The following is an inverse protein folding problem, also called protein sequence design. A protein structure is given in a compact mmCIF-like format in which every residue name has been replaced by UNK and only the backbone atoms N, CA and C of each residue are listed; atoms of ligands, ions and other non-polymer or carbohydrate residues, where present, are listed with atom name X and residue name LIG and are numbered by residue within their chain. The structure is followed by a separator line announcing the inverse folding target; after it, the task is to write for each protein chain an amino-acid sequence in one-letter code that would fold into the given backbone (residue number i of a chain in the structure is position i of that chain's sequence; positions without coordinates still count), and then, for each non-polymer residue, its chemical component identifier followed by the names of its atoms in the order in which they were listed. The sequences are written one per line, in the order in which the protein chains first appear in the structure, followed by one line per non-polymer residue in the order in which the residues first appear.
data_IF_359459724983
#
_entry.id   IF_359459724983
#
_cell.length_a   1.000
_cell.length_b   1.000
_cell.length_c   1.000
_cell.angle_alpha   90.00
_cell.angle_beta   90.00
_cell.angle_gamma   90.00
#
_symmetry.space_group_name_H-M   'P 1'
#
loop_
_entity.id
_entity.type
_entity.pdbx_description
1 polymer ?
#
# COMPACT_ATOMS: atom_id res chain seq x y z
N UNK A 1 4.38 4.64 -8.84
CA UNK A 1 5.60 4.39 -8.40
C UNK A 1 6.07 4.97 -9.76
N UNK A 2 6.61 4.38 -10.93
CA UNK A 2 7.11 4.72 -11.84
C UNK A 2 6.73 6.09 -12.49
N UNK A 3 5.49 6.91 -12.25
CA UNK A 3 5.27 7.86 -12.69
C UNK A 3 5.68 8.98 -11.86
N UNK A 4 6.22 8.53 -10.51
CA UNK A 4 6.91 9.55 -9.42
C UNK A 4 8.67 9.19 -9.84
N UNK A 5 9.13 8.28 -9.92
CA UNK A 5 10.30 7.96 -10.04
C UNK A 5 10.90 8.38 -11.79
N UNK A 6 10.33 8.29 -12.94
CA UNK A 6 10.67 7.89 -13.83
C UNK A 6 9.84 9.05 -15.02
N UNK A 7 9.03 9.67 -14.59
CA UNK A 7 7.45 10.23 -15.43
C UNK A 7 6.90 9.48 -16.51
N UNK A 8 6.87 7.93 -16.13
CA UNK A 8 6.07 7.05 -17.29
C UNK A 8 5.91 5.81 -16.57
N UNK A 9 4.79 5.84 -17.21
CA UNK A 9 3.37 4.39 -16.25
C UNK A 9 4.14 3.66 -15.81
N UNK A 10 5.42 2.93 -16.77
CA UNK A 10 5.74 1.91 -16.62
C UNK A 10 4.86 0.36 -16.90
N UNK A 11 5.58 -0.42 -17.74
CA UNK A 11 4.53 -1.91 -18.12
C UNK A 11 4.96 -3.26 -17.00
N UNK A 12 4.45 -3.61 -16.78
CA UNK A 12 4.91 -4.59 -15.33
C UNK A 12 4.81 -5.61 -16.57
N UNK A 13 5.81 -6.56 -16.69
CA UNK A 13 6.42 -7.59 -17.65
C UNK A 13 6.55 -8.83 -17.03
N UNK A 14 6.81 -9.11 -16.16
CA UNK A 14 6.68 -10.44 -15.19
C UNK A 14 6.65 -10.30 -13.55
N UNK A 15 5.86 -10.89 -12.77
CA UNK A 15 6.02 -11.62 -12.07
C UNK A 15 6.88 -12.62 -11.37
N UNK A 16 7.83 -12.22 -10.11
CA UNK A 16 8.90 -13.33 -10.34
C UNK A 16 8.16 -14.28 -9.33
N UNK A 17 7.32 -13.69 -7.96
CA UNK A 17 6.60 -14.33 -7.01
C UNK A 17 5.19 -13.82 -6.84
N UNK A 18 4.41 -14.56 -6.13
CA UNK A 18 2.88 -14.66 -6.26
C UNK A 18 2.66 -15.61 -5.21
N UNK A 19 2.01 -14.82 -3.36
CA UNK A 19 1.21 -15.44 -2.65
C UNK A 19 0.10 -15.31 -2.64
N UNK A 20 -1.01 -16.36 -2.07
CA UNK A 20 -2.18 -15.92 -1.82
C UNK A 20 -2.29 -16.32 -0.20
N UNK A 21 -2.33 -15.40 0.75
CA UNK A 21 -1.96 -15.94 1.91
C UNK A 21 -3.56 -15.79 3.05
N UNK A 22 -4.13 -15.01 2.17
CA UNK A 22 -6.00 -15.23 2.78
C UNK A 22 -7.07 -14.94 2.29
N UNK A 23 -8.23 -15.71 1.80
CA UNK A 23 -9.25 -15.05 1.06
C UNK A 23 -9.77 -13.79 0.72
N UNK A 24 -9.91 -13.41 -0.13
CA UNK A 24 -10.91 -11.63 0.03
C UNK A 24 -12.40 -11.94 -0.74
N UNK A 25 -13.21 -11.57 -0.26
CA UNK A 25 -14.53 -11.83 -0.53
C UNK A 25 -15.72 -9.88 -0.73
N UNK A 26 -16.12 -10.38 -1.03
CA UNK A 26 -17.82 -9.00 -1.62
C UNK A 26 -17.67 -8.36 -0.21
N UNK A 27 -17.54 -7.38 -0.55
CA UNK A 27 -17.42 -6.32 0.81
C UNK A 27 -16.66 -6.02 1.67
N UNK A 28 -15.17 -6.66 1.50
CA UNK A 28 -13.89 -6.05 1.55
C UNK A 28 -12.85 -5.02 1.18
N UNK A 29 -12.88 -4.25 2.17
CA UNK A 29 -11.72 -2.83 1.56
C UNK A 29 -10.28 -3.35 1.64
N UNK A 30 -9.57 -3.18 0.71
CA UNK A 30 -8.10 -3.66 0.30
C UNK A 30 -7.64 -2.00 0.05
N UNK A 31 -6.28 -2.25 0.94
CA UNK A 31 -5.47 -1.31 0.85
C UNK A 31 -4.24 -2.19 0.03
N UNK A 32 -3.31 -1.32 -1.01
CA UNK A 32 -2.21 -2.65 -1.54
C UNK A 32 -1.29 -1.08 -1.86
N UNK A 33 -0.16 -1.49 -0.98
CA UNK A 33 1.13 -1.40 -1.18
C UNK A 33 1.87 -1.64 -2.18
N UNK A 34 2.62 -0.18 -2.92
CA UNK A 34 3.93 -1.06 -3.31
C UNK A 34 5.01 -0.08 -3.66
N UNK A 35 6.52 -0.85 -3.30
CA UNK A 35 7.72 -0.36 -3.50
C UNK A 35 8.73 -0.49 -4.26
N UNK A 36 9.18 0.40 -4.58
CA UNK A 36 10.66 -0.17 -5.41
C UNK A 36 11.70 -0.77 -4.81
N UNK A 37 12.30 -1.73 -4.92
CA UNK A 37 12.65 -2.86 -3.75
C UNK A 37 14.13 -2.55 -5.02
N UNK A 38 14.29 -2.62 -6.31
CA UNK A 38 15.39 -2.46 -7.49
C UNK A 38 15.54 -1.87 -8.44
N UNK A 39 16.66 -1.01 -8.91
CA UNK A 39 16.58 -0.35 -9.93
C UNK A 39 17.50 -0.42 -11.12
N UNK A 40 16.92 -1.10 -12.04
CA UNK A 40 17.63 -1.27 -13.25
C UNK A 40 17.96 0.10 -14.55
N UNK A 41 18.52 -0.21 -15.67
CA UNK A 41 18.73 0.54 -16.38
C UNK A 41 17.05 1.32 -17.23
N UNK A 42 16.67 0.19 -17.46
CA UNK A 42 14.94 0.20 -17.50
C UNK A 42 13.86 -0.56 -17.24
N UNK A 43 14.71 -1.37 -16.06
CA UNK A 43 14.11 -2.47 -15.04
C UNK A 43 13.70 -1.86 -13.83
N UNK A 44 12.50 -1.37 -13.03
CA UNK A 44 11.79 -1.38 -11.38
C UNK A 44 11.42 -3.12 -10.80
N UNK A 45 12.42 -3.24 -10.24
CA UNK A 45 12.17 -4.14 -8.88
C UNK A 45 10.73 -4.20 -8.08
N UNK A 46 10.13 -4.45 -8.30
CA UNK A 46 8.62 -3.86 -7.04
C UNK A 46 8.30 -4.92 -5.98
N UNK A 47 7.87 -4.69 -4.53
CA UNK A 47 7.21 -5.69 -3.67
C UNK A 47 6.27 -5.01 -3.43
N UNK A 48 5.54 -5.61 -3.75
CA UNK A 48 4.06 -5.49 -2.96
C UNK A 48 3.17 -6.08 -2.28
N UNK A 49 2.06 -5.69 -1.21
CA UNK A 49 1.30 -6.08 -0.46
C UNK A 49 -0.09 -5.58 -0.38
N UNK A 50 -0.85 -6.60 -0.57
CA UNK A 50 -2.18 -6.08 -0.23
C UNK A 50 -2.69 -7.02 1.07
N UNK A 51 -4.18 -5.99 1.53
CA UNK A 51 -4.18 -6.04 3.14
C UNK A 51 -5.69 -5.26 2.81
N UNK A 52 -6.29 -6.44 3.60
CA UNK A 52 -8.25 -6.48 3.92
C UNK A 52 -7.83 -4.91 5.13
N UNK A 53 -8.48 -4.05 4.97
CA UNK A 53 -8.65 -3.35 6.13
C UNK A 53 -10.08 -3.40 6.79
N UNK A 54 -11.03 -3.38 6.15
CA UNK A 54 -12.44 -3.68 6.73
C UNK A 54 -13.33 -4.63 6.06
N UNK A 55 -13.62 -5.64 6.71
CA UNK A 55 -14.78 -6.22 6.10
C UNK A 55 -15.87 -6.39 6.90
N UNK A 56 -16.87 -7.14 6.26
CA UNK A 56 -18.20 -8.12 6.95
C UNK A 56 -18.04 -8.54 8.04
N UNK A 57 -19.20 -8.02 8.69
CA UNK A 57 -19.49 -8.16 10.73
C UNK A 57 -19.31 -10.12 10.31
N UNK A 58 -20.32 -9.93 9.98
CA UNK A 58 -20.69 -11.49 9.55
C UNK A 58 -19.59 -12.62 9.66
N UNK A 59 -18.21 -12.26 8.71
CA UNK A 59 -17.08 -13.00 8.69
C UNK A 59 -15.99 -12.70 10.11
N UNK A 60 -16.68 -12.04 10.72
CA UNK A 60 -15.36 -11.59 12.24
C UNK A 60 -15.97 -12.27 13.43
N UNK A 61 -18.14 -12.10 13.41
CA UNK A 61 -18.58 -12.75 14.45
C UNK A 61 -19.86 -13.16 14.07
N UNK A 62 -20.26 -14.31 14.70
CA UNK A 62 -21.47 -15.10 14.44
C UNK A 62 -22.48 -14.53 15.19
N UNK A 63 -22.64 -13.53 15.66
CA UNK A 63 -23.56 -12.94 16.42
C UNK A 63 -25.06 -12.38 15.67
N UNK A 64 -26.24 -13.52 16.18
CA UNK A 64 -27.34 -13.10 15.07
C UNK A 64 -27.43 -12.21 15.27
N UNK A 65 -27.38 -10.96 15.83
CA UNK A 65 -27.78 -9.46 16.31
C UNK A 65 -27.10 -8.44 15.07
N UNK A 66 -26.43 -8.96 14.75
CA UNK A 66 -25.24 -8.27 13.71
C UNK A 66 -26.29 -7.69 12.23
N UNK A 67 -26.50 -6.00 12.07
CA UNK A 67 -27.10 -6.35 10.67
C UNK A 67 -26.62 -6.71 9.38
N UNK A 68 -27.40 -7.34 9.08
CA UNK A 68 -26.81 -7.62 7.32
C UNK A 68 -26.06 -7.04 6.66
N UNK A 69 -25.70 -6.01 6.68
CA UNK A 69 -25.06 -4.94 5.89
C UNK A 69 -23.75 -4.47 7.01
N UNK A 70 -23.76 -4.97 8.03
CA UNK A 70 -22.69 -4.70 9.25
C UNK A 70 -21.60 -4.88 8.60
N UNK A 71 -20.18 -3.57 8.79
CA UNK A 71 -18.93 -4.04 8.64
C UNK A 71 -18.05 -2.85 9.78
N UNK A 72 -16.87 -3.71 9.93
CA UNK A 72 -16.09 -3.36 10.28
C UNK A 72 -14.71 -3.08 9.86
N UNK A 73 -13.59 -2.28 10.48
CA UNK A 73 -12.88 -1.95 10.39
C UNK A 73 -11.72 -2.99 10.99
N UNK A 74 -10.69 -3.16 10.43
CA UNK A 74 -10.32 -4.19 11.19
C UNK A 74 -9.26 -3.83 12.35
N UNK A 75 -9.24 -3.94 13.34
CA UNK A 75 -7.32 -3.53 14.43
C UNK A 75 -6.30 -3.86 13.66
N UNK A 76 -6.24 -4.86 13.35
CA UNK A 76 -5.29 -5.75 12.43
C UNK A 76 -5.33 -6.24 11.12
N UNK A 77 -5.05 -5.15 10.26
CA UNK A 77 -5.24 -5.31 8.68
C UNK A 77 -4.85 -6.88 8.61
N UNK A 78 -5.64 -7.59 7.93
CA UNK A 78 -5.36 -8.59 6.92
C UNK A 78 -4.20 -9.26 5.74
N UNK A 79 -3.25 -9.41 6.11
CA UNK A 79 -2.75 -9.54 4.73
C UNK A 79 -3.23 -10.83 3.84
N UNK A 80 -3.73 -10.44 2.94
CA UNK A 80 -4.18 -11.77 1.81
C UNK A 80 -3.45 -11.87 0.93
N UNK A 81 -2.47 -11.26 0.08
CA UNK A 81 -1.41 -11.39 -1.22
C UNK A 81 0.14 -10.71 -0.81
N UNK A 82 1.13 -11.20 -1.48
CA UNK A 82 1.98 -10.62 -1.25
C UNK A 82 2.56 -11.17 -3.15
N UNK A 83 3.10 -9.98 -3.36
CA UNK A 83 3.87 -10.18 -4.92
C UNK A 83 5.09 -9.70 -5.08
N UNK A 84 6.17 -10.01 -6.15
CA UNK A 84 6.99 -9.26 -6.35
C UNK A 84 6.75 -9.21 -8.35
N UNK A 85 7.35 -8.26 -8.41
CA UNK A 85 7.24 -7.99 -9.76
C UNK A 85 8.22 -7.16 -10.63
N UNK A 86 8.18 -7.05 -11.86
CA UNK A 86 9.45 -6.33 -12.74
C UNK A 86 8.51 -5.78 -13.69
N UNK A 87 8.54 -3.79 -13.48
CA UNK A 87 8.52 -3.19 -14.21
C UNK A 87 9.09 -2.49 -15.22
N UNK A 88 9.04 -1.83 -16.63
CA UNK A 88 10.09 -1.59 -17.72
C UNK A 88 9.18 -0.24 -17.13
N UNK A 89 10.06 0.84 -17.69
CA UNK A 89 10.13 1.98 -17.85
C UNK A 89 10.65 2.42 -19.66
N UNK A 90 10.12 3.65 -20.10
CA UNK A 90 10.73 3.85 -21.25
C UNK A 90 12.31 4.53 -21.35
N UNK A 91 12.69 4.37 -22.65
CA UNK A 91 14.02 4.59 -22.58
C UNK A 91 14.45 5.10 -24.28
N UNK A 92 14.66 7.20 -24.46
CA UNK A 92 14.55 7.41 -23.26
C UNK A 92 13.76 8.01 -22.58
N UNK A 93 13.47 8.22 -21.36
CA UNK A 93 12.32 8.52 -20.11
C UNK A 93 11.47 9.72 -20.96
N UNK A 94 10.49 10.16 -20.61
CA UNK A 94 9.75 10.84 -20.89
C UNK A 94 9.86 12.45 -20.44
N UNK A 95 9.65 13.18 -21.23
CA UNK A 95 9.48 14.54 -20.69
C UNK A 95 8.37 14.90 -20.14
N UNK A 96 8.30 15.36 -18.72
CA UNK A 96 6.82 15.42 -17.95
C UNK A 96 6.47 17.01 -18.54
N UNK A 97 5.19 17.12 -19.11
CA UNK A 97 4.15 18.26 -19.66
C UNK A 97 4.17 19.57 -19.26
N UNK A 98 4.40 20.64 -19.29
CA UNK A 98 4.24 21.91 -18.58
C UNK A 98 2.28 22.22 -18.71
N UNK A 99 2.40 23.14 -17.31
CA UNK A 99 2.97 23.39 -16.01
C UNK A 99 2.74 22.37 -14.97
N UNK A 100 2.67 21.17 -15.11
CA UNK A 100 2.79 20.14 -13.86
C UNK A 100 4.01 19.26 -13.98
N UNK A 101 5.28 20.12 -14.42
CA UNK A 101 6.39 19.84 -14.57
C UNK A 101 6.87 19.80 -13.01
N UNK A 102 8.31 18.51 -12.67
CA UNK A 102 8.60 18.49 -11.44
C UNK A 102 7.90 18.59 -10.02
N UNK A 103 6.46 18.22 -10.26
CA UNK A 103 5.57 17.56 -8.63
C UNK A 103 6.54 16.21 -8.08
N UNK A 104 7.51 15.79 -8.88
CA UNK A 104 8.30 15.01 -7.64
C UNK A 104 8.93 15.13 -6.52
N UNK A 105 7.88 15.32 -5.79
CA UNK A 105 9.44 15.65 -4.41
C UNK A 105 10.34 14.21 -4.21
N UNK A 106 11.20 14.49 -4.10
CA UNK A 106 12.46 14.14 -4.02
C UNK A 106 12.29 12.30 -3.97
N UNK A 107 12.70 11.97 -4.78
CA UNK A 107 12.49 10.27 -3.82
C UNK A 107 13.49 10.50 -2.69
N UNK A 108 13.20 9.78 -1.32
CA UNK A 108 14.20 9.88 -0.34
C UNK A 108 15.19 8.85 -1.14
N UNK A 109 16.45 9.18 -0.15
CA UNK A 109 18.06 8.76 -0.26
C UNK A 109 17.79 7.24 -0.55
N UNK A 110 18.07 6.64 -1.25
CA UNK A 110 18.27 5.17 -1.57
C UNK A 110 18.54 4.28 -0.17
N UNK A 111 17.88 3.82 -0.24
CA UNK A 111 19.27 2.71 0.88
C UNK A 111 20.22 1.64 0.49
N UNK A 112 21.51 1.23 0.49
CA UNK A 112 22.04 0.90 -0.44
C UNK A 112 21.83 -0.90 -0.41
N UNK A 113 21.90 -0.95 -1.88
CA UNK A 113 21.64 -2.54 -1.48
C UNK A 113 22.57 -3.33 -1.18
N UNK A 114 22.33 -3.99 -0.18
CA UNK A 114 23.57 -5.21 -0.23
C UNK A 114 23.50 -6.24 -0.82
N UNK A 115 24.24 -6.47 -2.05
CA UNK A 115 24.48 -7.67 -2.83
C UNK A 115 24.16 -9.01 -2.52
N UNK A 116 24.60 -9.17 -1.24
CA UNK A 116 24.02 -10.34 -0.68
C UNK A 116 23.18 -10.56 0.21
N UNK A 117 22.17 -9.05 0.75
CA UNK A 117 21.11 -9.65 1.14
C UNK A 117 19.62 -10.61 0.28
N UNK A 118 19.84 -12.07 1.06
CA UNK A 118 18.88 -12.84 0.53
C UNK A 118 17.51 -11.98 0.55
N UNK A 119 16.01 -12.94 0.45
CA UNK A 119 14.80 -12.78 0.05
C UNK A 119 14.10 -12.65 1.81
N UNK A 120 14.85 -12.64 3.10
CA UNK A 120 14.91 -12.97 4.10
C UNK A 120 15.04 -10.88 4.91
N UNK A 121 16.41 -10.82 4.36
CA UNK A 121 16.68 -9.42 4.73
C UNK A 121 15.62 -8.24 4.08
N UNK A 122 15.31 -8.63 2.84
CA UNK A 122 14.08 -7.84 2.14
C UNK A 122 13.03 -7.76 3.44
N UNK A 123 12.44 -9.21 3.89
CA UNK A 123 11.45 -9.15 4.43
C UNK A 123 11.52 -8.10 5.77
N UNK A 124 13.35 -8.37 6.49
CA UNK A 124 13.08 -7.76 7.54
C UNK A 124 13.16 -6.12 7.44
N UNK A 125 13.70 -5.59 6.50
CA UNK A 125 14.22 -4.63 5.90
C UNK A 125 12.34 -4.08 5.98
N UNK A 126 11.71 -4.33 4.77
CA UNK A 126 10.81 -4.02 4.61
C UNK A 126 9.33 -3.93 5.95
N UNK A 127 9.93 -5.51 7.02
CA UNK A 127 9.18 -5.29 8.11
C UNK A 127 9.85 -3.46 9.26
N UNK A 128 10.53 -3.45 8.94
CA UNK A 128 11.10 -1.99 9.67
C UNK A 128 10.50 -1.11 9.24
N UNK A 129 10.39 -1.25 7.56
CA UNK A 129 9.35 0.00 6.68
C UNK A 129 8.29 -0.40 6.85
N UNK A 130 7.55 -1.07 6.77
CA UNK A 130 5.88 -1.25 7.16
C UNK A 130 5.07 -1.34 8.79
N UNK A 131 6.59 -1.72 10.01
CA UNK A 131 6.00 -0.72 11.02
C UNK A 131 5.91 0.88 11.44
N UNK A 132 6.99 1.54 10.61
CA UNK A 132 6.35 3.12 10.26
C UNK A 132 5.53 3.59 9.07
N UNK A 133 4.70 2.91 8.38
CA UNK A 133 3.87 2.83 7.57
C UNK A 133 2.50 2.83 8.67
N UNK A 134 2.56 1.68 9.34
CA UNK A 134 1.71 1.14 10.14
C UNK A 134 1.52 2.09 11.21
N UNK A 135 2.54 2.87 11.90
CA UNK A 135 2.39 3.88 12.79
C UNK A 135 1.37 5.30 12.09
N UNK A 136 2.02 5.46 10.53
CA UNK A 136 1.59 6.75 9.55
C UNK A 136 -0.35 6.38 9.52
N UNK A 137 -0.83 5.10 9.64
CA UNK A 137 -1.69 4.32 8.93
C UNK A 137 -2.38 4.61 10.67
N UNK A 138 -2.14 3.97 11.37
CA UNK A 138 -2.65 4.01 12.83
C UNK A 138 -3.03 5.60 13.42
N UNK A 139 -2.40 6.84 13.06
CA UNK A 139 -1.95 8.39 13.44
C UNK A 139 -3.40 8.69 12.58
N UNK A 140 -3.10 8.43 11.09
CA UNK A 140 -4.08 8.33 10.29
C UNK A 140 -5.58 8.31 10.29
N UNK A 141 -5.95 7.17 11.29
CA UNK A 141 -6.91 6.09 11.58
C UNK A 141 -7.28 7.05 13.26
N UNK A 142 -6.52 7.34 13.62
CA UNK A 142 -7.04 7.92 14.76
C UNK A 142 -6.84 9.44 15.04
N UNK A 143 -6.73 9.94 13.84
CA UNK A 143 -6.98 10.93 12.94
C UNK A 143 -8.52 11.20 12.84
N UNK A 144 -8.75 10.54 11.92
CA UNK A 144 -10.36 10.16 11.59
C UNK A 144 -11.15 9.32 13.03
N UNK A 145 -10.75 8.99 13.32
CA UNK A 145 -11.93 8.58 14.74
C UNK A 145 -11.83 9.98 15.63
N UNK A 146 -10.75 10.89 15.58
CA UNK A 146 -11.43 12.37 16.38
C UNK A 146 -11.98 13.33 15.80
N UNK A 147 -12.20 13.06 14.51
CA UNK A 147 -13.32 14.13 13.12
C UNK A 147 -14.27 13.42 13.55
N UNK A 148 -14.56 11.71 13.66
CA UNK A 148 -15.75 11.23 13.61
C UNK A 148 -15.97 11.41 15.16
N UNK A 149 -15.55 11.88 16.43
CA UNK A 149 -16.17 11.96 17.99
C UNK A 149 -16.18 13.53 18.34
N UNK A 150 -15.96 14.74 16.73
CA UNK A 150 -16.37 15.71 17.26
C UNK A 150 -17.77 16.03 17.58
N UNK A 151 -18.51 16.57 18.50
CA UNK A 151 -19.89 16.79 18.42
C UNK A 151 -20.55 17.57 17.75
N UNK A 152 -21.36 17.50 16.60
CA UNK A 152 -22.28 17.68 15.78
C UNK A 152 -22.45 19.27 16.80
N UNK A 153 -22.05 20.56 16.20
CA UNK A 153 -22.37 21.68 16.85
C UNK A 153 -23.78 22.16 16.18
N UNK A 154 -24.72 21.99 16.90
CA UNK A 154 -26.61 21.92 16.99
C UNK A 154 -26.59 23.52 17.85
N UNK A 155 -26.13 24.69 16.48
CA UNK A 155 -26.27 26.01 17.22
C UNK A 155 -27.72 26.29 16.24
N UNK A 156 -28.42 26.06 16.65
CA UNK A 156 -30.41 26.42 16.59
C UNK A 156 -30.19 27.50 17.91
N UNK A 157 -30.62 28.82 17.59
CA UNK A 157 -31.61 29.83 18.13
C UNK A 157 -30.17 30.54 19.42
#
# INVERSE_FOLDING_TARGET
MCIRTDSDEGAIVAYDEIDFLAPIYAGDVLEVEAFVVGVGSTSRELGMEARVICREAQRLDSNPRLAPTASYVLEQPLVVARATATVVVANPLPEPPTPWGTQVADVPDRPERDPKAGLKDLQETWLRWTRDAREQIEKRAADLRSRSQAPADHSEE
#
